data_IF_792803970907
#
_entry.id   IF_792803970907
#
_cell.length_a   1.000
_cell.length_b   1.000
_cell.length_c   1.000
_cell.angle_alpha   90.00
_cell.angle_beta   90.00
_cell.angle_gamma   90.00
#
_symmetry.space_group_name_H-M   'P 1'
#
loop_
_entity.id
_entity.type
_entity.pdbx_description
1 polymer ?
#
# COMPACT_ATOMS: atom_id res chain seq x y z
N UNK A 1 -5.78 -13.10 -8.17
CA UNK A 1 -5.88 -13.87 -9.23
C UNK A 1 -4.67 -13.00 -10.16
N UNK A 2 -3.33 -13.92 -10.14
CA UNK A 2 -2.25 -12.48 -10.78
C UNK A 2 -2.34 -13.23 -12.17
N UNK A 3 -1.63 -12.24 -13.04
CA UNK A 3 -1.73 -12.36 -14.53
C UNK A 3 -3.18 -11.93 -15.12
N UNK A 4 -3.70 -11.31 -14.48
CA UNK A 4 -4.93 -11.07 -15.31
C UNK A 4 -5.22 -9.15 -15.75
N UNK A 5 -3.92 -8.59 -15.56
CA UNK A 5 -3.70 -7.43 -16.17
C UNK A 5 -4.19 -6.30 -14.66
N UNK A 6 -4.41 -6.77 -13.76
CA UNK A 6 -4.62 -5.72 -13.00
C UNK A 6 -3.97 -4.70 -12.69
N UNK A 7 -2.07 -5.09 -12.43
CA UNK A 7 -1.46 -3.61 -12.64
C UNK A 7 -1.61 -2.56 -13.74
N UNK A 8 -1.32 -3.18 -14.61
CA UNK A 8 -1.48 -2.29 -16.32
C UNK A 8 -2.62 -1.57 -16.06
N UNK A 9 -4.17 -1.94 -15.13
CA UNK A 9 -5.13 -1.34 -15.58
C UNK A 9 -5.36 -0.29 -14.67
N UNK A 10 -5.12 -0.73 -13.15
CA UNK A 10 -5.16 0.24 -12.20
C UNK A 10 -3.59 1.24 -12.98
N UNK A 11 -2.46 1.62 -13.19
CA UNK A 11 -2.05 2.45 -13.68
C UNK A 11 -2.37 3.06 -15.03
N UNK A 12 -2.99 2.52 -16.31
CA UNK A 12 -3.39 3.26 -16.55
C UNK A 12 -4.44 4.15 -16.60
N UNK A 13 -5.58 3.91 -15.51
CA UNK A 13 -6.40 4.56 -15.28
C UNK A 13 -5.70 5.99 -14.19
N UNK A 14 -4.50 5.30 -13.26
CA UNK A 14 -4.22 6.48 -12.84
C UNK A 14 -3.36 7.30 -13.88
N UNK A 15 -2.84 7.22 -15.00
CA UNK A 15 -2.34 7.98 -16.47
C UNK A 15 -3.43 8.71 -16.71
N UNK A 16 -4.19 8.29 -16.75
CA UNK A 16 -5.50 8.74 -17.74
C UNK A 16 -6.15 9.93 -16.57
N UNK A 17 -6.35 9.77 -15.33
CA UNK A 17 -6.93 10.31 -14.55
C UNK A 17 -5.83 11.84 -14.14
N UNK A 18 -4.12 11.71 -14.00
CA UNK A 18 -3.28 12.76 -14.10
C UNK A 18 -3.71 13.17 -15.61
N UNK A 19 -3.30 12.75 -16.56
CA UNK A 19 -3.55 13.63 -18.13
C UNK A 19 -4.99 14.33 -17.73
N UNK A 20 -5.70 14.04 -16.87
CA UNK A 20 -7.32 15.08 -16.95
C UNK A 20 -6.48 16.30 -16.01
N UNK A 21 -5.74 15.94 -15.32
CA UNK A 21 -5.34 17.22 -14.87
C UNK A 21 -5.45 17.33 -12.76
N UNK A 22 -5.96 15.68 -12.44
CA UNK A 22 -6.28 15.34 -11.40
C UNK A 22 -4.33 14.78 -10.81
N UNK A 23 -4.57 15.30 -9.40
CA UNK A 23 -3.42 14.78 -8.51
C UNK A 23 -3.51 13.46 -8.00
N UNK A 24 -2.84 12.28 -8.45
CA UNK A 24 -3.22 10.70 -8.57
C UNK A 24 -1.69 10.27 -8.25
N UNK A 25 -2.70 9.11 -6.88
CA UNK A 25 -1.39 8.16 -6.26
C UNK A 25 -2.14 7.12 -5.97
N UNK A 26 -1.11 6.16 -5.83
CA UNK A 26 -1.24 4.69 -5.93
C UNK A 26 -1.29 3.61 -4.66
N UNK A 27 -1.96 3.35 -4.09
CA UNK A 27 -1.69 2.47 -3.02
C UNK A 27 -1.61 0.87 -3.44
N UNK A 28 -1.28 0.09 -3.27
CA UNK A 28 -0.49 -1.22 -3.29
C UNK A 28 -1.25 -1.80 -2.10
N UNK A 29 -1.88 -2.62 -1.67
CA UNK A 29 -2.56 -3.33 -0.92
C UNK A 29 -2.49 -5.19 -1.04
N UNK A 30 -1.18 -5.72 -0.82
CA UNK A 30 -0.72 -7.09 -0.51
C UNK A 30 -1.44 -7.92 0.65
N UNK A 31 -2.32 -9.09 0.31
CA UNK A 31 -3.03 -9.66 1.06
C UNK A 31 -2.24 -11.08 2.06
N UNK A 32 -0.77 -10.97 2.12
CA UNK A 32 0.36 -11.99 2.32
C UNK A 32 0.53 -11.16 3.83
N UNK A 33 0.73 -12.31 4.78
CA UNK A 33 1.10 -11.26 5.86
C UNK A 33 2.91 -11.42 6.26
N UNK A 34 3.67 -11.24 5.40
CA UNK A 34 4.78 -10.61 5.45
C UNK A 34 5.03 -9.51 5.47
N UNK A 35 5.51 -9.24 6.80
CA UNK A 35 5.93 -7.27 7.25
C UNK A 35 6.40 -6.75 6.41
N UNK A 36 7.84 -7.80 5.97
CA UNK A 36 8.68 -6.95 5.06
C UNK A 36 8.62 -7.60 3.75
N UNK A 37 8.73 -6.82 2.58
CA UNK A 37 8.77 -7.57 1.25
C UNK A 37 10.37 -7.97 0.98
N UNK A 38 10.92 -7.19 1.54
CA UNK A 38 12.66 -7.47 1.28
C UNK A 38 12.68 -8.87 1.13
N UNK A 39 12.03 -9.31 2.47
CA UNK A 39 12.84 -10.45 2.96
C UNK A 39 11.84 -12.09 1.79
N UNK A 40 11.38 -11.83 1.58
CA UNK A 40 10.12 -12.65 0.31
C UNK A 40 11.00 -13.52 -0.67
N UNK A 41 10.64 -14.82 -1.03
CA UNK A 41 11.38 -14.91 -2.00
C UNK A 41 11.30 -15.01 -3.60
N UNK A 42 11.98 -14.48 -4.17
CA UNK A 42 12.11 -13.72 -5.42
C UNK A 42 11.41 -14.85 -6.25
N UNK A 43 11.77 -16.02 -6.19
CA UNK A 43 10.85 -17.07 -7.01
C UNK A 43 9.95 -16.83 -7.13
N UNK A 44 8.90 -16.57 -5.86
CA UNK A 44 7.57 -17.08 -5.82
C UNK A 44 6.82 -15.92 -6.05
N UNK A 45 7.57 -14.61 -5.49
CA UNK A 45 6.93 -13.19 -5.67
C UNK A 45 7.93 -12.24 -6.65
N UNK A 46 8.33 -12.55 -7.33
CA UNK A 46 9.81 -11.64 -8.65
C UNK A 46 10.72 -10.73 -7.51
N UNK A 47 11.25 -9.99 -8.11
CA UNK A 47 12.55 -9.15 -7.70
C UNK A 47 11.95 -7.87 -6.72
N UNK A 48 12.59 -7.55 -6.11
CA UNK A 48 12.51 -6.46 -4.81
C UNK A 48 12.75 -4.83 -5.80
N UNK A 49 12.02 -3.82 -5.61
CA UNK A 49 11.60 -2.67 -6.57
C UNK A 49 12.21 -1.70 -5.07
N UNK A 50 13.41 -0.99 -4.88
CA UNK A 50 13.78 0.21 -3.93
C UNK A 50 13.02 1.33 -4.22
N UNK A 51 12.42 1.78 -3.46
CA UNK A 51 12.38 3.14 -3.58
C UNK A 51 12.83 4.45 -3.01
N UNK A 52 12.82 5.59 -3.49
CA UNK A 52 13.63 6.23 -2.77
C UNK A 52 13.43 6.62 -2.00
N UNK A 53 12.85 6.33 -0.75
CA UNK A 53 13.08 6.42 0.59
C UNK A 53 13.53 5.23 0.98
N UNK A 54 14.05 4.06 1.20
CA UNK A 54 14.66 2.90 0.56
C UNK A 54 13.79 1.51 1.29
N UNK A 55 12.66 2.04 0.47
CA UNK A 55 11.68 1.07 1.41
C UNK A 55 12.03 0.18 0.12
N UNK A 56 11.84 -1.48 0.50
CA UNK A 56 11.94 -2.55 -0.38
C UNK A 56 10.35 -2.66 -0.62
N UNK A 57 10.03 -3.41 -1.57
CA UNK A 57 8.99 -3.35 -2.22
C UNK A 57 8.74 -4.74 -3.35
N UNK A 58 7.35 -4.51 -3.78
CA UNK A 58 7.09 -5.72 -4.95
C UNK A 58 7.29 -4.40 -6.12
N UNK A 59 7.82 -5.20 -7.63
CA UNK A 59 8.01 -4.73 -8.66
C UNK A 59 7.05 -3.82 -9.11
N UNK A 60 5.87 -4.53 -8.80
CA UNK A 60 4.62 -3.00 -9.24
C UNK A 60 4.70 -2.04 -8.86
N UNK A 61 5.19 -1.17 -7.80
CA UNK A 61 5.32 -0.03 -7.28
C UNK A 61 6.37 0.82 -8.75
N UNK A 62 7.40 0.13 -8.77
CA UNK A 62 7.74 0.39 -10.44
C UNK A 62 7.46 0.90 -11.46
N UNK A 63 6.17 0.16 -11.82
CA UNK A 63 5.66 0.23 -12.26
C UNK A 63 4.93 1.42 -12.66
N UNK A 64 4.16 1.57 -12.01
CA UNK A 64 3.23 2.60 -11.11
C UNK A 64 3.97 4.21 -11.18
N UNK A 65 5.47 3.88 -10.32
CA UNK A 65 5.66 5.41 -10.76
C UNK A 65 6.16 6.13 -12.06
N UNK A 66 6.24 4.87 -13.05
CA UNK A 66 6.67 4.84 -14.46
C UNK A 66 5.33 5.54 -14.85
N UNK A 67 4.07 5.11 -14.93
CA UNK A 67 2.83 4.91 -15.66
C UNK A 67 2.37 6.96 -14.68
N UNK A 68 2.53 7.22 -13.71
CA UNK A 68 1.85 7.87 -12.65
C UNK A 68 3.00 9.26 -12.63
N UNK A 69 4.09 8.80 -13.37
CA UNK A 69 5.24 9.96 -13.23
C UNK A 69 5.27 11.02 -11.87
N UNK A 70 5.37 9.82 -10.53
CA UNK A 70 5.06 10.12 -9.14
C UNK A 70 6.27 9.05 -8.29
N UNK A 71 7.00 9.85 -7.83
CA UNK A 71 7.94 8.95 -7.11
C UNK A 71 6.97 8.52 -5.88
N UNK A 72 7.61 7.00 -5.75
CA UNK A 72 6.44 6.53 -4.44
C UNK A 72 7.53 6.09 -3.33
N UNK A 73 7.07 6.25 -1.71
CA UNK A 73 7.27 5.74 -0.51
C UNK A 73 6.84 4.31 0.14
N UNK A 74 7.03 4.46 1.21
CA UNK A 74 6.87 3.22 2.28
C UNK A 74 5.06 3.89 2.10
N UNK A 75 4.51 4.36 2.15
CA UNK A 75 2.99 4.59 2.07
C UNK A 75 2.62 3.81 1.01
N UNK A 76 2.60 3.58 0.18
CA UNK A 76 2.45 3.06 -1.16
C UNK A 76 1.79 1.98 -1.65
N UNK A 77 2.55 1.44 -0.61
CA UNK A 77 2.69 -0.46 -0.42
C UNK A 77 1.91 -0.82 1.42
N UNK A 78 0.98 -1.90 1.79
CA UNK A 78 0.46 -2.31 2.98
C UNK A 78 0.65 -3.75 2.42
N UNK A 79 1.26 -4.46 3.34
CA UNK A 79 0.94 -6.03 3.66
C UNK A 79 -0.07 -6.35 4.80
N UNK A 80 -0.95 -7.46 4.26
CA UNK A 80 -1.96 -7.43 5.49
C UNK A 80 -0.86 -7.80 7.27
N UNK A 81 -0.02 -8.61 6.56
CA UNK A 81 1.09 -8.58 7.89
C UNK A 81 1.36 -7.30 8.73
N UNK A 82 1.54 -6.22 7.47
CA UNK A 82 1.99 -4.56 8.54
C UNK A 82 0.64 -4.43 9.32
N UNK A 83 -0.33 -3.94 8.27
CA UNK A 83 -1.84 -4.19 8.98
C UNK A 83 -2.06 -4.45 10.27
N UNK A 84 -1.96 -6.24 10.72
CA UNK A 84 -2.07 -6.61 11.38
C UNK A 84 -1.08 -6.13 12.68
N UNK A 85 -0.13 -6.55 11.97
CA UNK A 85 0.41 -5.87 13.25
C UNK A 85 0.76 -4.50 14.02
N UNK A 86 0.08 -3.67 13.12
CA UNK A 86 -0.03 -2.44 13.51
C UNK A 86 -1.39 -2.14 14.92
N UNK A 87 -1.86 -3.19 14.94
CA UNK A 87 -3.52 -3.58 15.32
C UNK A 87 -2.94 -4.20 16.60
N UNK A 88 -2.60 -5.07 16.20
CA UNK A 88 -2.11 -5.80 17.71
C UNK A 88 -1.15 -4.84 18.79
N UNK A 89 -0.06 -3.79 17.97
CA UNK A 89 0.97 -3.30 18.53
C UNK A 89 0.00 -2.38 19.34
N UNK A 90 -1.06 -1.48 18.98
CA UNK A 90 -1.88 -0.63 19.39
C UNK A 90 -2.84 -1.36 20.19
N UNK A 91 -3.28 -2.40 20.68
CA UNK A 91 -4.09 -3.54 21.29
C UNK A 91 -3.04 -3.67 22.73
N UNK A 92 -1.80 -3.89 22.34
CA UNK A 92 -0.86 -4.06 23.60
C UNK A 92 -0.55 -2.95 23.96
N UNK A 93 -0.99 -1.65 23.30
CA UNK A 93 -0.30 -0.59 23.83
C UNK A 93 -1.59 0.17 24.79
N UNK A 94 -2.29 -0.67 24.74
CA UNK A 94 -3.77 -0.15 25.40
C UNK A 94 -4.80 1.01 24.62
N UNK A 95 -4.35 1.14 23.77
CA UNK A 95 -4.88 2.21 22.31
C UNK A 95 -6.44 2.18 22.29
N UNK A 96 -6.60 0.71 22.49
CA UNK A 96 -8.32 0.49 22.71
C UNK A 96 -9.00 0.21 23.44
N UNK A 97 -8.09 0.35 25.04
CA UNK A 97 -9.14 0.58 26.13
C UNK A 97 -9.64 -0.49 26.89
N UNK A 98 -8.97 -1.35 26.18
CA UNK A 98 -9.68 -2.71 26.99
C UNK A 98 -10.73 -3.30 26.02
N UNK A 99 -11.51 -2.65 24.81
CA UNK A 99 -12.43 -2.94 23.66
C UNK A 99 -11.64 -4.41 23.01
N UNK A 100 -12.82 -5.38 23.09
CA UNK A 100 -12.49 -6.72 22.15
C UNK A 100 -11.80 -6.32 20.61
N UNK A 101 -10.37 -6.69 20.40
CA UNK A 101 -10.39 -6.01 18.72
C UNK A 101 -10.66 -7.42 17.79
N UNK A 102 -11.20 -6.77 16.84
CA UNK A 102 -12.11 -7.41 16.11
C UNK A 102 -11.19 -7.39 14.32
N UNK A 103 -11.25 -8.09 13.41
CA UNK A 103 -10.81 -7.48 12.10
C UNK A 103 -12.40 -6.02 11.89
N UNK A 104 -12.96 -6.39 11.81
CA UNK A 104 -13.94 -5.72 11.38
C UNK A 104 -14.67 -4.58 13.50
N UNK A 105 -13.91 -3.55 13.64
CA UNK A 105 -13.94 -2.88 12.53
C UNK A 105 -12.03 -2.21 12.53
N UNK A 106 -11.42 -2.56 13.63
CA UNK A 106 -10.05 -2.38 13.89
C UNK A 106 -9.47 -2.10 12.59
N UNK A 107 -9.25 -3.86 12.14
CA UNK A 107 -8.26 -3.67 10.88
C UNK A 107 -8.59 -2.84 9.57
N UNK A 108 -10.19 -2.84 9.78
CA UNK A 108 -10.66 -2.37 8.03
C UNK A 108 -10.60 -0.85 8.39
N UNK A 109 -10.54 -0.39 9.80
CA UNK A 109 -9.77 1.02 10.09
C UNK A 109 -8.58 1.14 10.15
N UNK A 110 -7.60 0.61 10.61
CA UNK A 110 -6.40 0.36 9.82
C UNK A 110 -6.20 0.77 8.36
N UNK A 111 -6.83 -0.05 7.64
CA UNK A 111 -6.66 0.09 5.83
C UNK A 111 -6.79 1.33 5.66
N UNK A 112 -8.52 1.65 6.26
CA UNK A 112 -9.20 3.65 5.62
C UNK A 112 -7.99 4.12 6.31
N UNK A 113 -7.06 4.40 7.54
CA UNK A 113 -6.33 5.27 7.99
C UNK A 113 -5.08 5.43 7.03
N UNK A 114 -4.44 4.19 6.32
CA UNK A 114 -3.37 4.69 5.91
C UNK A 114 -3.84 5.00 4.35
N UNK A 115 -5.21 4.71 3.84
CA UNK A 115 -5.54 5.00 2.93
C UNK A 115 -5.57 6.63 2.73
N UNK A 116 -6.16 7.27 3.76
CA UNK A 116 -6.18 8.77 4.28
C UNK A 116 -4.66 9.47 4.93
N UNK A 117 -3.89 8.74 4.92
CA UNK A 117 -2.68 9.05 5.35
C UNK A 117 -1.83 9.35 4.11
N UNK A 118 -2.20 8.69 2.87
CA UNK A 118 -1.47 8.80 1.92
C UNK A 118 -1.98 9.89 1.40
N UNK A 119 -3.42 9.65 0.59
CA UNK A 119 -4.38 11.45 0.53
C UNK A 119 -3.92 12.67 0.60
N UNK A 120 -3.71 12.54 1.87
CA UNK A 120 -3.13 13.94 3.13
C UNK A 120 -2.00 14.37 2.70
N UNK A 121 -1.13 13.29 2.42
CA UNK A 121 0.47 13.63 2.46
C UNK A 121 0.72 14.64 1.15
N UNK A 122 0.44 14.55 0.41
CA UNK A 122 0.54 15.49 -0.68
C UNK A 122 -0.48 16.37 -1.22
N UNK A 123 -2.09 15.68 -0.73
CA UNK A 123 -3.33 16.31 -1.24
C UNK A 123 -3.61 16.03 -2.44
N UNK A 124 -3.40 14.44 -2.56
CA UNK A 124 -3.93 14.02 -3.96
C UNK A 124 -5.52 13.84 -3.84
N UNK A 125 -5.85 13.85 -4.92
CA UNK A 125 -7.69 14.04 -5.27
C UNK A 125 -8.12 13.25 -5.54
N UNK A 126 -7.80 11.63 -6.09
CA UNK A 126 -7.64 10.17 -5.99
C UNK A 126 -6.67 9.53 -5.37
N UNK A 127 -6.71 8.65 -4.92
CA UNK A 127 -5.86 7.57 -4.84
C UNK A 127 -6.47 6.44 -4.77
#
# INVERSE_FOLDING_TARGET
MSGLGKGISASSIGYLLKSAGLRVNILKLDPYLNVDPGTMNPYQHGEVFVLDDGSETDLDLGHYERFIDENMSKMNNATAGQIYSTVLDKERSGSYLGETVQVIPHVTDEIKNRMNALSKSKKYDII
#
